data_IF_235562127651
#
_entry.id   IF_235562127651
#
_cell.length_a   1.000
_cell.length_b   1.000
_cell.length_c   1.000
_cell.angle_alpha   90.00
_cell.angle_beta   90.00
_cell.angle_gamma   90.00
#
_symmetry.space_group_name_H-M   'P 1'
#
loop_
_entity.id
_entity.type
_entity.pdbx_description
1 polymer ?
#
# COMPACT_ATOMS: atom_id res chain seq x y z
N UNK A 1 -18.61 -45.66 -0.05
CA UNK A 1 -19.39 -44.47 -0.07
C UNK A 1 -18.68 -43.52 0.67
N UNK A 2 -18.89 -43.80 1.79
CA UNK A 2 -18.50 -42.87 2.83
C UNK A 2 -16.41 -43.00 3.09
N UNK A 3 -15.70 -43.94 2.54
CA UNK A 3 -14.40 -43.91 2.29
C UNK A 3 -14.27 -43.24 1.17
N UNK A 4 -14.92 -42.90 0.34
CA UNK A 4 -14.24 -42.12 -0.95
C UNK A 4 -13.92 -40.27 -0.67
N UNK A 5 -15.37 -40.00 0.61
CA UNK A 5 -15.15 -38.70 0.79
C UNK A 5 -13.78 -38.20 1.83
N UNK A 6 -13.29 -39.17 2.12
CA UNK A 6 -12.28 -38.77 3.89
C UNK A 6 -11.05 -38.55 2.56
N UNK A 7 -10.68 -38.80 1.69
CA UNK A 7 -9.59 -38.62 0.81
C UNK A 7 -9.30 -37.64 0.09
N UNK A 8 -10.73 -36.79 -0.37
CA UNK A 8 -10.64 -35.26 -0.82
C UNK A 8 -10.72 -34.10 0.12
N UNK A 9 -10.49 -34.78 1.67
CA UNK A 9 -10.01 -33.70 2.29
C UNK A 9 -8.14 -33.50 2.93
N UNK A 10 -7.74 -34.54 2.19
CA UNK A 10 -6.35 -34.38 2.19
C UNK A 10 -4.91 -33.54 1.17
N UNK A 11 -6.35 -33.18 0.36
CA UNK A 11 -5.67 -32.88 -1.08
C UNK A 11 -5.43 -31.22 -0.78
N UNK A 12 -5.78 -30.59 0.48
CA UNK A 12 -5.75 -29.28 0.57
C UNK A 12 -4.26 -28.97 1.42
N UNK A 13 -4.06 -29.98 2.38
CA UNK A 13 -2.64 -29.84 3.24
C UNK A 13 -1.62 -29.80 2.93
N UNK A 14 -1.11 -30.31 1.96
CA UNK A 14 -0.05 -29.21 0.91
C UNK A 14 0.25 -28.03 0.68
N UNK A 15 -0.09 -27.38 0.20
CA UNK A 15 0.06 -25.93 0.01
C UNK A 15 0.77 -25.30 0.95
N UNK A 16 1.14 -25.20 2.18
CA UNK A 16 2.02 -24.41 3.09
C UNK A 16 3.42 -24.48 3.19
N UNK A 17 3.82 -25.18 2.47
CA UNK A 17 5.85 -25.30 2.61
C UNK A 17 6.60 -24.74 2.52
N UNK A 18 5.56 -23.62 1.32
CA UNK A 18 6.98 -22.03 0.81
C UNK A 18 6.04 -20.81 1.45
N UNK A 19 5.35 -21.03 2.20
CA UNK A 19 4.87 -19.47 2.56
C UNK A 19 5.64 -18.24 3.54
N UNK A 20 7.19 -18.64 3.96
CA UNK A 20 7.49 -18.21 5.04
C UNK A 20 8.72 -17.49 4.79
N UNK A 21 8.58 -17.11 3.30
CA UNK A 21 10.05 -16.56 2.61
C UNK A 21 9.91 -15.25 3.33
N UNK A 22 10.43 -14.47 4.70
CA UNK A 22 10.34 -13.35 5.13
C UNK A 22 10.36 -12.47 4.20
N UNK A 23 9.80 -11.53 4.09
CA UNK A 23 9.94 -10.01 3.20
C UNK A 23 10.40 -9.39 4.18
N UNK A 24 11.53 -9.83 3.89
CA UNK A 24 13.12 -8.37 3.92
C UNK A 24 12.69 -6.83 3.74
N UNK A 25 12.77 -5.63 4.71
CA UNK A 25 12.26 -4.51 4.45
C UNK A 25 12.90 -4.47 2.81
N UNK A 26 14.01 -4.57 2.36
CA UNK A 26 14.27 -4.34 0.83
C UNK A 26 13.26 -4.60 -0.36
N UNK A 27 12.22 -5.72 -0.23
CA UNK A 27 11.69 -6.15 -0.91
C UNK A 27 9.75 -5.72 -1.04
N UNK A 28 9.89 -4.71 0.57
CA UNK A 28 8.48 -3.85 0.12
C UNK A 28 8.46 -2.93 -1.01
N UNK A 29 7.19 -3.02 -1.62
CA UNK A 29 6.88 -1.47 -2.22
C UNK A 29 6.76 -0.64 -0.86
N UNK A 30 7.36 0.66 -1.51
CA UNK A 30 7.20 1.83 -0.52
C UNK A 30 5.95 2.60 -1.24
N UNK A 31 5.10 2.64 -0.89
CA UNK A 31 3.84 3.67 -1.43
C UNK A 31 3.56 4.44 -0.58
N UNK A 32 3.38 6.05 -1.41
CA UNK A 32 2.96 7.05 -0.76
C UNK A 32 1.42 7.08 -0.66
N UNK A 33 0.24 7.52 -0.13
CA UNK A 33 -0.82 7.56 0.08
C UNK A 33 -1.36 9.44 0.19
N UNK A 34 -2.20 9.78 -0.08
CA UNK A 34 -3.08 11.19 0.62
C UNK A 34 -3.64 11.25 2.11
N UNK A 35 -4.44 10.41 2.23
CA UNK A 35 -4.90 10.26 3.47
C UNK A 35 -5.44 8.69 3.98
N UNK A 36 -5.00 9.02 5.94
CA UNK A 36 -4.74 7.73 5.88
C UNK A 36 -5.93 6.50 5.86
N UNK A 37 -7.30 6.84 5.49
CA UNK A 37 -8.07 6.23 4.70
C UNK A 37 -7.37 5.30 3.55
N UNK A 38 -6.75 6.02 2.46
CA UNK A 38 -5.99 4.72 1.89
C UNK A 38 -4.74 4.37 2.23
N UNK A 39 -3.95 5.08 3.56
CA UNK A 39 -2.86 4.13 3.81
C UNK A 39 -3.47 2.84 4.46
N UNK A 40 -4.91 2.90 5.34
CA UNK A 40 -5.13 1.78 5.83
C UNK A 40 -5.53 0.97 4.97
N UNK A 41 -6.24 1.29 4.05
CA UNK A 41 -7.03 0.39 2.80
C UNK A 41 -5.55 -0.39 1.81
N UNK A 42 -4.00 0.13 1.77
CA UNK A 42 -3.73 -0.22 1.08
C UNK A 42 -2.75 -1.50 1.86
N UNK A 43 -2.10 -0.88 2.97
CA UNK A 43 -1.63 -1.68 4.19
C UNK A 43 -2.29 -3.15 4.56
N UNK A 44 -3.73 -2.93 4.61
CA UNK A 44 -4.91 -4.07 4.69
C UNK A 44 -4.63 -5.25 3.46
N UNK A 45 -4.67 -4.98 2.22
CA UNK A 45 -4.92 -5.34 0.62
C UNK A 45 -3.02 -5.53 0.27
N UNK A 46 -2.09 -4.95 0.76
CA UNK A 46 -0.92 -5.31 0.33
C UNK A 46 0.03 -5.95 1.37
N UNK A 47 -0.47 -6.33 2.84
CA UNK A 47 -0.07 -6.82 3.63
C UNK A 47 1.52 -6.63 4.31
N UNK A 48 2.14 -7.85 4.19
CA UNK A 48 3.89 -7.94 4.20
C UNK A 48 4.65 -7.21 3.02
N UNK A 49 3.53 -7.28 2.51
CA UNK A 49 4.47 -6.96 0.60
C UNK A 49 4.73 -5.19 0.65
N UNK A 50 4.22 -4.54 1.48
CA UNK A 50 3.98 -3.09 1.38
C UNK A 50 4.39 -2.13 2.57
N UNK A 51 4.92 -0.89 2.34
CA UNK A 51 5.61 -0.14 3.41
C UNK A 51 4.78 1.33 2.53
N UNK A 52 3.54 1.53 3.61
CA UNK A 52 2.46 2.78 2.95
C UNK A 52 2.23 3.59 3.79
N UNK A 53 3.29 5.18 3.56
CA UNK A 53 2.96 6.27 4.02
C UNK A 53 2.00 7.14 3.78
N UNK A 54 1.29 7.42 4.55
CA UNK A 54 0.15 8.86 4.23
C UNK A 54 0.96 10.21 4.28
N UNK A 55 0.52 11.38 3.29
CA UNK A 55 1.34 12.54 3.73
C UNK A 55 1.06 13.21 4.52
N UNK A 56 -0.38 13.50 4.44
CA UNK A 56 -1.17 13.95 5.15
C UNK A 56 -0.82 13.71 6.46
N UNK A 57 -0.35 14.58 7.73
CA UNK A 57 -0.02 14.24 9.15
C UNK A 57 -2.14 14.24 9.51
N UNK A 58 -1.34 13.55 10.32
CA UNK A 58 -2.48 13.13 11.68
C UNK A 58 -3.42 14.84 12.00
N UNK A 59 -4.73 14.92 11.30
CA UNK A 59 -5.25 16.23 12.11
C UNK A 59 -4.97 17.69 11.35
N UNK A 60 -4.26 17.22 10.33
CA UNK A 60 -3.55 18.32 9.40
C UNK A 60 -4.97 18.89 8.42
N UNK A 61 -5.19 20.50 8.25
CA UNK A 61 -6.46 20.53 7.18
C UNK A 61 -5.31 20.32 5.32
N UNK A 62 -6.36 19.27 4.79
CA UNK A 62 -5.44 18.75 3.72
C UNK A 62 -5.48 20.02 2.60
N UNK A 63 -6.20 20.93 2.54
CA UNK A 63 -6.54 22.15 1.59
C UNK A 63 -5.70 23.02 1.86
N UNK A 64 -4.81 23.09 2.91
CA UNK A 64 -3.70 23.97 3.17
C UNK A 64 -2.56 23.16 3.01
N UNK A 65 -2.48 21.77 3.05
CA UNK A 65 -0.94 21.21 3.27
C UNK A 65 -0.11 21.15 1.91
N UNK A 66 0.98 21.84 2.21
CA UNK A 66 2.30 21.77 0.98
C UNK A 66 3.09 20.66 1.80
N UNK A 67 3.64 20.29 0.56
CA UNK A 67 4.85 18.86 0.96
C UNK A 67 6.20 19.70 0.72
N UNK A 68 6.82 19.80 1.56
CA UNK A 68 8.33 19.70 1.45
C UNK A 68 8.91 19.29 0.43
N UNK A 69 9.84 19.92 0.09
CA UNK A 69 10.83 19.55 -0.83
C UNK A 69 11.19 18.36 -0.59
N UNK A 70 11.82 17.61 0.29
CA UNK A 70 12.24 16.47 0.90
C UNK A 70 10.79 15.15 0.70
N UNK A 71 10.00 15.59 0.87
CA UNK A 71 8.91 15.09 0.96
C UNK A 71 8.46 14.90 -1.00
N UNK A 72 8.44 15.78 -1.28
CA UNK A 72 8.24 15.62 -3.10
C UNK A 72 9.70 14.37 -3.39
N UNK A 73 10.99 14.44 -2.53
CA UNK A 73 11.74 13.78 -3.12
C UNK A 73 11.25 12.10 -3.37
N UNK A 74 10.97 11.82 -1.97
CA UNK A 74 10.60 10.58 -1.25
C UNK A 74 9.57 10.15 -1.98
N UNK A 75 8.52 10.69 -2.50
CA UNK A 75 7.60 10.30 -3.18
C UNK A 75 8.02 10.09 -4.19
N UNK A 76 8.70 10.91 -5.29
CA UNK A 76 8.99 10.76 -6.67
C UNK A 76 9.77 9.37 -6.67
N UNK A 77 10.66 9.07 -5.65
CA UNK A 77 11.38 7.72 -4.97
C UNK A 77 10.23 6.41 -4.72
N UNK A 78 9.42 6.25 -4.29
CA UNK A 78 8.28 5.51 -4.40
C UNK A 78 7.74 4.82 -5.51
N UNK A 79 7.55 3.79 -5.18
CA UNK A 79 7.10 2.76 -6.34
C UNK A 79 5.74 2.82 -6.71
N UNK A 80 4.71 3.43 -5.84
CA UNK A 80 3.28 4.16 -6.00
C UNK A 80 3.06 5.40 -5.53
N UNK A 81 2.36 6.27 -6.14
CA UNK A 81 1.72 6.96 -4.92
C UNK A 81 0.03 7.22 -5.42
N UNK A 82 -1.08 6.91 -4.24
CA UNK A 82 -2.33 6.64 -4.33
C UNK A 82 -3.07 7.76 -3.83
N UNK A 83 -3.68 8.43 -4.53
CA UNK A 83 -4.77 9.15 -4.38
C UNK A 83 -6.22 9.15 -4.80
N UNK A 84 -7.09 9.99 -4.41
CA UNK A 84 -8.75 9.90 -4.41
C UNK A 84 -9.10 10.32 -6.59
N UNK A 85 -8.93 11.59 -6.65
CA UNK A 85 -8.72 12.34 -7.83
C UNK A 85 -8.21 13.44 -7.89
N UNK A 86 -7.86 14.02 -8.81
CA UNK A 86 -7.60 15.45 -9.19
C UNK A 86 -8.49 16.49 -8.75
N UNK A 87 -9.64 15.89 -9.07
CA UNK A 87 -11.03 17.42 -8.36
C UNK A 87 -11.01 17.52 -7.12
N UNK A 88 -10.72 16.07 -6.52
CA UNK A 88 -10.82 16.34 -5.07
C UNK A 88 -10.10 16.44 -4.28
N UNK A 89 -8.86 16.35 -4.69
CA UNK A 89 -7.33 16.54 -3.86
C UNK A 89 -6.74 17.48 -4.75
N UNK A 90 -6.60 18.93 -5.04
CA UNK A 90 -5.74 19.75 -5.59
C UNK A 90 -4.27 19.54 -5.34
N UNK A 91 -4.31 19.04 -3.84
CA UNK A 91 -2.33 19.36 -3.51
C UNK A 91 -2.10 17.83 -4.03
N UNK A 92 -2.81 16.83 -4.17
CA UNK A 92 -2.21 15.41 -4.61
C UNK A 92 -2.11 15.74 -6.23
N UNK A 93 -2.85 16.38 -7.01
CA UNK A 93 -2.68 16.59 -8.03
C UNK A 93 -1.56 17.41 -8.74
N UNK A 94 -1.32 18.04 -7.86
CA UNK A 94 0.24 18.82 -7.93
C UNK A 94 1.71 18.14 -7.73
N UNK A 95 1.41 17.24 -6.69
CA UNK A 95 2.73 16.44 -6.66
C UNK A 95 2.65 15.55 -7.53
N UNK A 96 1.45 14.24 -8.50
CA UNK A 96 1.44 13.47 -9.12
C UNK A 96 1.59 13.95 -10.64
N UNK A 97 1.43 15.66 -10.86
CA UNK A 97 2.33 15.73 -12.06
C UNK A 97 3.80 16.54 -12.02
N UNK A 98 4.34 16.71 -10.34
CA UNK A 98 5.72 17.06 -10.75
C UNK A 98 6.72 16.26 -10.36
N UNK A 99 6.00 14.58 -9.76
CA UNK A 99 6.71 13.42 -10.17
C UNK A 99 6.47 12.65 -11.55
N UNK A 100 7.33 13.00 -11.99
CA UNK A 100 7.25 11.77 -13.06
C UNK A 100 8.49 10.46 -12.97
#
# INVERSE_FOLDING_TARGET
MLLAVIMLLSACGNLDKDKNKDVSTKNKLEIYTTAYAFQNLTEQVGGKYVDVKSIYPAGADIHSFEPTQKDMIKISKGDLFLYSSDEMDPVAKKIAKSIK
#
